data_IF_003425710538
#
_entry.id   IF_003425710538
#
_cell.length_a   1.000
_cell.length_b   1.000
_cell.length_c   1.000
_cell.angle_alpha   90.00
_cell.angle_beta   90.00
_cell.angle_gamma   90.00
#
_symmetry.space_group_name_H-M   'P 1'
#
loop_
_entity.id
_entity.type
_entity.pdbx_description
1 polymer ?
#
# COMPACT_ATOMS: atom_id res chain seq x y z
N UNK A 1 -7.43 -24.55 -31.87
CA UNK A 1 -6.99 -23.51 -30.82
C UNK A 1 -8.66 -22.22 -30.77
N UNK A 2 -9.09 -22.16 -31.66
CA UNK A 2 -10.11 -21.22 -31.54
C UNK A 2 -11.54 -21.95 -31.24
N UNK A 3 -11.34 -23.28 -31.36
CA UNK A 3 -12.74 -23.85 -30.73
C UNK A 3 -13.16 -24.31 -29.16
N UNK A 4 -11.59 -24.14 -28.28
CA UNK A 4 -11.87 -24.32 -26.94
C UNK A 4 -12.23 -22.93 -26.14
N UNK A 5 -12.14 -21.60 -27.11
CA UNK A 5 -12.78 -20.12 -26.79
C UNK A 5 -14.25 -19.92 -26.95
N UNK A 6 -15.04 -20.70 -28.33
CA UNK A 6 -15.80 -21.20 -28.62
C UNK A 6 -16.79 -21.97 -27.88
N UNK A 7 -16.37 -23.33 -27.08
CA UNK A 7 -16.64 -24.09 -26.46
C UNK A 7 -16.84 -23.58 -24.43
N UNK A 8 -16.49 -22.79 -23.94
CA UNK A 8 -16.54 -22.22 -22.62
C UNK A 8 -17.33 -21.09 -22.73
N UNK A 9 -17.60 -20.32 -23.68
CA UNK A 9 -18.57 -18.86 -23.75
C UNK A 9 -20.19 -19.64 -24.24
N UNK A 10 -20.04 -21.68 -24.96
CA UNK A 10 -21.34 -21.77 -25.19
C UNK A 10 -21.98 -22.36 -23.83
N UNK A 11 -21.17 -22.70 -22.94
CA UNK A 11 -22.28 -23.21 -21.74
C UNK A 11 -22.64 -21.58 -20.50
N UNK A 12 -22.57 -20.76 -21.18
CA UNK A 12 -23.52 -19.77 -20.17
C UNK A 12 -24.40 -19.35 -20.82
N UNK A 13 -25.60 -19.94 -20.90
CA UNK A 13 -26.85 -19.89 -21.89
C UNK A 13 -27.65 -18.25 -21.56
N UNK A 14 -26.90 -17.18 -21.60
CA UNK A 14 -27.47 -16.08 -21.46
C UNK A 14 -26.35 -14.59 -21.53
N UNK A 15 -25.49 -14.72 -22.23
CA UNK A 15 -24.54 -13.85 -22.19
C UNK A 15 -24.96 -12.66 -23.31
N UNK A 16 -24.88 -11.55 -23.18
CA UNK A 16 -25.69 -10.44 -24.13
C UNK A 16 -24.88 -10.21 -25.20
N UNK A 17 -25.18 -10.25 -26.73
CA UNK A 17 -24.55 -10.01 -27.78
C UNK A 17 -23.53 -8.70 -27.63
N UNK A 18 -23.56 -7.77 -26.96
CA UNK A 18 -22.68 -6.57 -26.78
C UNK A 18 -21.34 -6.62 -25.97
N UNK A 19 -21.12 -8.24 -25.19
CA UNK A 19 -19.90 -8.57 -24.79
C UNK A 19 -19.45 -8.82 -25.81
N UNK A 20 -19.82 -10.07 -26.86
CA UNK A 20 -19.04 -10.80 -27.58
C UNK A 20 -18.29 -9.73 -28.72
N UNK A 21 -18.97 -8.90 -28.90
CA UNK A 21 -18.73 -7.26 -29.48
C UNK A 21 -18.37 -6.37 -29.01
N UNK A 22 -18.25 -5.95 -27.82
CA UNK A 22 -17.22 -5.05 -26.94
C UNK A 22 -15.47 -5.76 -27.01
N UNK A 23 -14.75 -4.41 -27.60
CA UNK A 23 -12.91 -4.69 -27.31
C UNK A 23 -12.92 -4.49 -25.43
N UNK A 24 -13.49 -5.55 -25.29
CA UNK A 24 -12.75 -5.73 -23.70
C UNK A 24 -11.78 -6.59 -24.22
N UNK A 25 -10.83 -5.65 -23.24
CA UNK A 25 -9.50 -5.78 -23.63
C UNK A 25 -9.46 -7.52 -22.64
N UNK A 26 -9.43 -8.37 -23.30
CA UNK A 26 -9.34 -9.79 -22.83
C UNK A 26 -7.72 -9.93 -22.49
N UNK A 27 -8.13 -9.67 -21.36
CA UNK A 27 -6.43 -9.91 -20.70
C UNK A 27 -6.03 -11.20 -20.51
N UNK A 28 -6.68 -11.76 -21.13
CA UNK A 28 -6.38 -13.57 -21.29
C UNK A 28 -6.55 -13.66 -22.46
N UNK A 29 -5.56 -13.61 -23.11
CA UNK A 29 -5.68 -14.97 -24.85
C UNK A 29 -5.44 -16.41 -24.54
N UNK A 30 -4.14 -15.76 -23.42
CA UNK A 30 -3.13 -17.07 -23.13
C UNK A 30 -3.21 -17.40 -21.19
N UNK A 31 -3.93 -18.02 -20.62
CA UNK A 31 -3.40 -18.30 -19.32
C UNK A 31 -2.32 -18.76 -18.47
N UNK A 32 -1.63 -19.34 -19.85
CA UNK A 32 -0.50 -20.07 -19.07
C UNK A 32 0.69 -19.14 -19.32
N UNK A 33 0.90 -17.87 -19.71
CA UNK A 33 1.97 -16.69 -20.02
C UNK A 33 1.74 -15.87 -18.59
N UNK A 34 0.28 -16.03 -18.41
CA UNK A 34 0.03 -15.32 -17.40
C UNK A 34 -0.01 -15.88 -16.10
N UNK A 35 -0.36 -17.12 -15.87
CA UNK A 35 0.35 -18.13 -14.86
C UNK A 35 1.88 -18.02 -14.85
N UNK A 36 2.80 -18.11 -15.74
CA UNK A 36 4.09 -18.14 -15.49
C UNK A 36 4.60 -16.77 -14.70
N UNK A 37 4.22 -15.69 -15.53
CA UNK A 37 4.55 -14.32 -15.24
C UNK A 37 3.69 -14.02 -13.69
N UNK A 38 2.36 -14.41 -13.20
CA UNK A 38 2.39 -14.40 -11.62
C UNK A 38 3.44 -15.42 -10.80
N UNK A 39 3.67 -16.70 -11.47
CA UNK A 39 4.73 -17.21 -10.68
C UNK A 39 5.83 -16.76 -10.39
N UNK A 40 6.42 -16.46 -11.74
CA UNK A 40 7.97 -15.48 -11.53
C UNK A 40 7.45 -14.25 -10.82
N UNK A 41 6.77 -13.20 -10.92
CA UNK A 41 6.89 -12.12 -10.18
C UNK A 41 6.81 -12.69 -9.23
N UNK A 42 5.95 -13.67 -8.27
CA UNK A 42 5.52 -14.12 -6.07
C UNK A 42 7.43 -14.41 -6.25
N UNK A 43 7.52 -15.21 -7.31
CA UNK A 43 9.22 -15.79 -6.87
C UNK A 43 10.25 -14.46 -6.54
N UNK A 44 10.15 -13.81 -7.31
CA UNK A 44 11.04 -12.55 -7.24
C UNK A 44 11.10 -11.65 -6.06
N UNK A 45 9.62 -11.60 -5.89
CA UNK A 45 9.11 -10.78 -4.52
C UNK A 45 9.43 -11.25 -3.41
N UNK A 46 9.08 -12.48 -3.33
CA UNK A 46 9.81 -13.37 -2.16
C UNK A 46 10.83 -13.55 -2.04
N UNK A 47 11.43 -13.78 -3.07
CA UNK A 47 13.36 -14.17 -2.72
C UNK A 47 13.67 -12.93 -2.43
N UNK A 48 13.22 -11.67 -2.95
CA UNK A 48 14.09 -9.95 -2.45
C UNK A 48 13.33 -9.68 -1.37
N UNK A 49 12.43 -10.25 -0.50
CA UNK A 49 12.14 -9.54 0.69
C UNK A 49 12.50 -10.54 1.38
N UNK A 50 13.00 -11.47 1.33
CA UNK A 50 14.36 -12.68 2.14
C UNK A 50 15.24 -11.83 2.34
N UNK A 51 15.95 -12.14 0.83
CA UNK A 51 17.42 -11.23 0.90
C UNK A 51 17.44 -9.98 1.15
N UNK A 52 16.08 -8.94 1.59
CA UNK A 52 16.57 -7.92 2.45
C UNK A 52 16.73 -7.99 3.81
N UNK A 53 15.88 -9.22 4.55
CA UNK A 53 15.68 -9.38 5.43
C UNK A 53 17.13 -10.23 6.12
N UNK A 54 17.92 -11.06 5.28
CA UNK A 54 19.04 -11.37 5.79
C UNK A 54 19.73 -10.36 5.61
N UNK A 55 19.77 -9.63 4.59
CA UNK A 55 20.96 -8.63 4.41
C UNK A 55 20.99 -7.50 6.06
N UNK A 56 19.91 -6.91 6.21
CA UNK A 56 19.67 -6.35 7.23
C UNK A 56 20.19 -6.81 8.73
N UNK A 57 19.60 -8.55 9.02
CA UNK A 57 20.57 -9.10 9.72
C UNK A 57 21.54 -9.19 9.74
N UNK A 58 22.74 -9.40 8.16
CA UNK A 58 23.73 -9.55 8.91
C UNK A 58 24.42 -7.97 8.59
N UNK A 59 24.26 -7.13 8.15
CA UNK A 59 24.55 -4.96 8.51
C UNK A 59 24.76 -5.26 9.88
N UNK A 60 22.94 -5.64 10.77
CA UNK A 60 23.14 -5.67 12.15
C UNK A 60 23.83 -5.80 12.97
N UNK A 61 24.43 -7.54 12.63
CA UNK A 61 25.34 -8.20 12.99
C UNK A 61 26.91 -7.79 13.20
N UNK A 62 27.25 -7.43 12.01
CA UNK A 62 28.31 -6.51 11.72
C UNK A 62 28.53 -5.29 12.39
N UNK A 63 26.99 -4.49 12.38
CA UNK A 63 27.08 -3.26 13.09
C UNK A 63 27.88 -3.74 14.58
N UNK A 64 26.91 -4.39 15.55
CA UNK A 64 27.37 -5.01 16.31
C UNK A 64 28.59 -5.02 16.92
N UNK A 65 29.50 -6.06 15.74
CA UNK A 65 30.75 -6.74 16.17
C UNK A 65 31.97 -5.47 16.02
N UNK A 66 31.74 -4.71 14.99
CA UNK A 66 32.83 -3.52 14.62
C UNK A 66 32.96 -2.51 15.67
N UNK A 67 32.41 -2.70 16.79
CA UNK A 67 31.96 -1.10 17.52
C UNK A 67 32.29 0.13 17.15
N UNK A 68 32.48 0.51 16.08
CA UNK A 68 32.81 1.79 15.17
C UNK A 68 31.57 2.81 15.42
N UNK A 69 30.30 2.56 15.96
CA UNK A 69 29.84 3.41 16.09
C UNK A 69 29.47 3.73 17.49
N UNK A 70 29.13 5.63 17.69
CA UNK A 70 29.18 6.14 19.08
C UNK A 70 27.43 5.14 19.38
N UNK A 71 27.15 5.54 20.90
CA UNK A 71 26.00 4.36 21.64
C UNK A 71 24.53 5.41 20.62
N UNK A 72 25.04 6.92 20.35
CA UNK A 72 24.04 7.45 20.09
C UNK A 72 23.32 6.95 18.41
N UNK A 73 24.76 6.63 17.73
CA UNK A 73 24.13 6.32 16.25
C UNK A 73 23.54 5.06 16.10
N UNK A 74 24.00 4.08 17.09
CA UNK A 74 24.00 3.04 17.43
C UNK A 74 21.90 2.46 17.79
N UNK A 75 21.68 3.65 18.59
CA UNK A 75 20.00 3.34 18.91
C UNK A 75 19.08 3.90 17.64
N UNK A 76 19.67 5.18 16.93
CA UNK A 76 19.04 5.53 16.26
C UNK A 76 19.00 4.21 14.67
N UNK A 77 19.83 3.69 14.56
CA UNK A 77 20.08 2.56 13.67
C UNK A 77 19.21 1.24 14.12
N UNK A 78 19.26 1.28 15.60
CA UNK A 78 17.97 -0.06 15.97
C UNK A 78 16.69 0.08 16.05
N UNK A 79 16.19 1.31 15.90
CA UNK A 79 15.04 2.03 15.60
C UNK A 79 14.32 1.58 14.34
N UNK A 80 15.42 2.13 13.77
CA UNK A 80 15.32 2.49 11.83
C UNK A 80 14.91 0.69 11.53
N UNK A 81 16.26 -0.13 11.61
CA UNK A 81 15.78 -1.31 11.58
C UNK A 81 14.60 -2.08 12.10
N UNK A 82 14.17 -2.02 12.99
CA UNK A 82 13.24 -2.56 13.97
C UNK A 82 12.12 -2.11 13.01
N UNK A 83 12.27 -0.84 12.76
CA UNK A 83 10.90 -0.47 11.77
C UNK A 83 10.77 -0.97 11.02
N UNK A 84 11.73 -1.22 9.84
CA UNK A 84 12.00 -2.02 8.44
C UNK A 84 11.40 -3.07 8.43
N UNK A 85 11.61 -4.09 9.24
CA UNK A 85 11.08 -5.46 9.65
C UNK A 85 9.96 -5.49 10.01
N UNK A 86 9.46 -4.59 10.50
CA UNK A 86 7.95 -4.50 10.91
C UNK A 86 7.30 -3.94 9.11
N UNK A 87 8.02 -3.14 8.74
CA UNK A 87 7.36 -2.93 7.35
C UNK A 87 7.24 -4.18 6.51
N UNK A 88 8.77 -5.04 6.27
CA UNK A 88 8.53 -6.20 6.00
C UNK A 88 7.22 -7.23 5.46
N UNK A 89 6.88 -7.37 7.12
CA UNK A 89 5.81 -8.38 6.99
C UNK A 89 4.53 -7.58 6.37
N UNK A 90 4.38 -6.31 6.19
CA UNK A 90 2.78 -5.83 5.54
C UNK A 90 3.10 -6.20 3.91
N UNK A 91 3.62 -6.33 3.31
CA UNK A 91 3.61 -6.67 1.91
C UNK A 91 3.67 -8.24 1.67
N UNK A 92 4.37 -9.19 2.49
CA UNK A 92 4.60 -10.38 2.79
C UNK A 92 2.41 -10.97 3.30
N UNK A 93 1.59 -10.38 3.75
CA UNK A 93 0.36 -10.42 4.56
C UNK A 93 -0.38 -9.91 3.30
N UNK A 94 -0.17 -8.61 2.42
CA UNK A 94 -1.22 -8.12 1.13
C UNK A 94 -1.08 -8.43 0.05
N UNK A 95 0.28 -8.84 -0.18
CA UNK A 95 0.75 -9.13 -1.11
C UNK A 95 0.78 -10.65 -1.93
N UNK A 96 2.24 -11.18 -0.81
CA UNK A 96 2.31 -12.50 -1.23
C UNK A 96 1.33 -13.90 -0.57
N UNK A 97 0.80 -13.74 0.68
CA UNK A 97 -0.49 -14.11 1.01
C UNK A 97 -1.44 -14.41 -0.01
N UNK A 98 -2.38 -12.84 -0.38
CA UNK A 98 -3.63 -12.89 -1.28
C UNK A 98 -2.82 -13.46 -2.72
N UNK A 99 -1.91 -13.24 -3.41
CA UNK A 99 -1.30 -13.86 -4.80
C UNK A 99 -1.30 -15.31 -4.78
N UNK A 100 -0.78 -16.08 -3.67
CA UNK A 100 -0.51 -17.18 -3.14
C UNK A 100 -1.97 -18.10 -3.31
N UNK A 101 -3.16 -17.35 -2.57
CA UNK A 101 -4.36 -17.62 -2.67
C UNK A 101 -5.02 -17.37 -4.21
N UNK A 102 -4.64 -16.55 -4.86
CA UNK A 102 -4.98 -16.42 -6.20
C UNK A 102 -4.64 -17.56 -7.21
N UNK A 103 -3.04 -17.88 -7.16
CA UNK A 103 -2.46 -18.90 -7.71
C UNK A 103 -2.72 -20.07 -7.22
N UNK A 104 -3.39 -20.44 -6.13
CA UNK A 104 -3.59 -22.06 -5.75
C UNK A 104 -5.13 -22.25 -6.40
N UNK A 105 -5.66 -21.17 -6.51
CA UNK A 105 -7.44 -21.17 -7.05
C UNK A 105 -7.16 -21.53 -8.97
N UNK A 106 -6.34 -20.86 -9.40
CA UNK A 106 -5.85 -21.18 -10.38
C UNK A 106 -5.88 -22.45 -11.10
N UNK A 107 -4.92 -23.10 -10.07
CA UNK A 107 -4.12 -24.24 -10.21
C UNK A 107 -4.95 -25.28 -9.88
N UNK A 108 -6.01 -25.29 -8.98
CA UNK A 108 -6.81 -26.33 -8.76
C UNK A 108 -8.48 -26.26 -9.22
N UNK A 109 -8.12 -25.24 -10.10
CA UNK A 109 -9.45 -24.89 -10.74
C UNK A 109 -10.83 -24.03 -9.85
N UNK A 110 -10.51 -24.19 -8.90
CA UNK A 110 -11.48 -24.01 -8.07
C UNK A 110 -11.53 -22.38 -7.72
N UNK A 111 -12.39 -21.53 -7.97
CA UNK A 111 -12.72 -20.13 -8.45
C UNK A 111 -14.02 -19.55 -6.74
N UNK A 112 -13.76 -19.10 -5.31
CA UNK A 112 -14.74 -18.63 -4.97
C UNK A 112 -14.57 -17.12 -5.31
N UNK A 113 -15.58 -16.63 -5.51
CA UNK A 113 -15.68 -15.48 -5.87
C UNK A 113 -15.69 -14.21 -4.53
N UNK A 114 -16.12 -14.58 -3.41
CA UNK A 114 -15.84 -14.03 -2.54
C UNK A 114 -14.06 -13.70 -2.06
N UNK A 115 -13.34 -15.15 -1.60
CA UNK A 115 -12.25 -15.03 -1.83
C UNK A 115 -10.83 -14.11 -2.83
N UNK A 116 -11.16 -14.26 -4.06
CA UNK A 116 -10.76 -13.81 -5.12
C UNK A 116 -10.89 -12.03 -4.77
N UNK A 117 -12.35 -11.50 -4.28
CA UNK A 117 -12.38 -10.51 -4.62
C UNK A 117 -11.80 -9.59 -3.37
N UNK A 118 -11.48 -10.66 -1.99
CA UNK A 118 -11.20 -9.97 -0.81
C UNK A 118 -9.48 -9.79 -1.08
N UNK A 119 -9.11 -11.15 -1.40
CA UNK A 119 -7.69 -10.95 -2.25
C UNK A 119 -7.03 -9.67 -3.14
N UNK A 120 -7.65 -9.80 -3.98
CA UNK A 120 -7.88 -8.36 -4.94
C UNK A 120 -7.88 -7.02 -3.88
N UNK A 121 -8.43 -6.61 -3.12
CA UNK A 121 -8.92 -5.84 -2.04
C UNK A 121 -7.73 -5.84 -1.61
N UNK A 122 -7.44 -6.96 -0.92
CA UNK A 122 -5.68 -7.00 -0.21
C UNK A 122 -4.54 -6.51 -0.92
N UNK A 123 -4.41 -7.28 -2.07
CA UNK A 123 -3.13 -5.99 -3.26
C UNK A 123 -3.88 -5.04 -3.33
N UNK A 124 -4.72 -4.80 -3.88
CA UNK A 124 -4.76 -2.90 -4.31
C UNK A 124 -4.61 -1.89 -3.29
N UNK A 125 -4.93 -2.21 -1.52
CA UNK A 125 -4.87 -1.72 -0.39
C UNK A 125 -3.25 -1.56 -0.25
N UNK A 126 -2.22 -2.63 -0.58
CA UNK A 126 -1.27 -2.47 0.04
C UNK A 126 -0.51 -1.50 0.50
N UNK A 127 -0.29 -1.20 -1.05
CA UNK A 127 0.29 0.57 -1.30
C UNK A 127 -0.10 1.54 0.36
N UNK A 128 -1.45 1.66 0.10
CA UNK A 128 -1.76 2.69 1.26
C UNK A 128 -1.64 2.04 2.62
N UNK A 129 -2.05 0.87 3.13
CA UNK A 129 -1.53 0.45 4.30
C UNK A 129 0.19 0.52 4.50
N UNK A 130 0.93 0.24 3.77
CA UNK A 130 2.14 -0.08 3.44
C UNK A 130 2.77 1.68 3.80
N UNK A 131 2.15 2.26 3.46
CA UNK A 131 2.11 4.11 3.48
C UNK A 131 1.70 4.14 5.31
N UNK A 132 0.66 3.82 5.73
CA UNK A 132 0.37 4.56 6.93
C UNK A 132 1.00 3.53 7.62
N UNK A 133 1.39 2.92 7.54
CA UNK A 133 2.34 1.80 8.41
C UNK A 133 4.13 2.38 8.40
N UNK A 134 4.33 3.02 7.58
CA UNK A 134 5.55 3.88 7.51
C UNK A 134 5.65 5.26 8.47
N UNK A 135 4.40 5.73 8.43
CA UNK A 135 3.87 6.93 8.78
C UNK A 135 3.98 7.10 10.14
N UNK A 136 3.55 5.78 10.96
CA UNK A 136 3.34 5.33 12.17
C UNK A 136 4.96 4.96 12.88
N UNK A 137 5.08 4.11 12.25
CA UNK A 137 6.35 3.53 12.75
C UNK A 137 8.04 4.10 12.89
N UNK A 138 8.02 5.18 11.68
CA UNK A 138 8.71 5.78 11.59
C UNK A 138 9.19 6.73 12.57
N UNK A 139 9.53 7.27 13.68
CA UNK A 139 10.30 7.82 14.54
C UNK A 139 10.42 9.70 13.48
N UNK A 140 10.73 9.93 12.49
CA UNK A 140 11.16 11.16 12.09
C UNK A 140 9.66 11.37 11.48
N UNK A 141 9.05 10.73 10.53
CA UNK A 141 7.56 10.78 10.06
C UNK A 141 6.61 11.53 11.28
N UNK A 142 6.68 10.39 12.31
CA UNK A 142 5.80 11.19 13.02
C UNK A 142 5.75 12.69 13.93
N UNK A 143 7.38 12.59 13.81
CA UNK A 143 7.30 14.27 14.42
C UNK A 143 7.15 15.10 13.49
N UNK A 144 7.71 14.99 12.51
CA UNK A 144 6.95 15.54 11.00
C UNK A 144 5.82 15.86 10.81
N UNK A 145 4.80 14.81 10.99
CA UNK A 145 3.32 15.05 10.96
C UNK A 145 2.83 15.47 11.85
N UNK A 146 3.48 15.63 13.78
CA UNK A 146 2.70 16.52 14.87
C UNK A 146 3.72 17.50 14.45
N UNK A 147 4.33 17.94 13.54
CA UNK A 147 4.48 19.44 13.28
C UNK A 147 3.50 19.91 12.80
N UNK A 148 3.50 19.26 11.84
CA UNK A 148 2.57 19.96 10.26
C UNK A 148 0.91 19.88 11.09
N UNK A 149 0.72 19.28 11.70
CA UNK A 149 -0.75 19.58 12.92
C UNK A 149 -0.79 20.96 13.71
N UNK A 150 0.77 20.89 14.24
CA UNK A 150 0.48 21.74 15.23
C UNK A 150 0.36 22.80 14.07
N UNK A 151 1.69 23.51 13.20
CA UNK A 151 1.37 24.44 12.09
C UNK A 151 0.11 24.62 11.87
N UNK A 152 -0.76 23.86 11.12
CA UNK A 152 -1.73 23.83 10.96
C UNK A 152 -3.25 24.24 11.92
N UNK A 153 -2.96 23.98 12.71
CA UNK A 153 -3.93 24.45 14.21
C UNK A 153 -3.67 25.65 15.00
N UNK A 154 -2.15 25.87 14.44
CA UNK A 154 -1.85 27.23 14.62
C UNK A 154 -2.53 28.44 14.01
N UNK A 155 -2.60 27.64 12.24
CA UNK A 155 -2.48 28.97 11.04
C UNK A 155 -4.46 29.12 11.12
N UNK A 156 -5.17 28.00 11.40
CA UNK A 156 -6.44 28.09 11.71
C UNK A 156 -7.05 29.07 12.80
N UNK A 157 -6.19 29.24 14.11
CA UNK A 157 -6.53 29.91 15.06
C UNK A 157 -6.05 31.57 14.44
N UNK A 158 -5.05 31.80 14.27
CA UNK A 158 -4.57 33.24 13.53
C UNK A 158 -5.39 33.22 12.59
N UNK A 159 -5.70 32.74 11.86
CA UNK A 159 -7.25 33.51 10.41
C UNK A 159 -8.73 33.47 11.54
N UNK A 160 -9.02 32.58 11.72
CA UNK A 160 -10.39 32.94 12.86
C UNK A 160 -9.88 34.06 14.04
N UNK A 161 -9.14 34.86 14.54
CA UNK A 161 -9.04 35.62 15.12
C UNK A 161 -8.83 37.23 13.74
N UNK A 162 -7.95 37.14 13.27
CA UNK A 162 -7.96 38.18 12.23
C UNK A 162 -9.55 38.35 11.85
N UNK A 163 -9.97 37.31 11.69
CA UNK A 163 -11.67 37.80 11.07
C UNK A 163 -12.34 38.08 12.33
N UNK A 164 -12.54 38.28 13.52
CA UNK A 164 -12.75 38.82 14.67
C UNK A 164 -12.18 40.08 15.07
N UNK A 165 -11.07 40.49 14.83
CA UNK A 165 -10.46 41.90 14.87
C UNK A 165 -11.22 42.46 13.46
N UNK A 166 -11.02 42.05 12.44
CA UNK A 166 -11.73 42.88 11.21
C UNK A 166 -13.19 43.30 11.39
N UNK A 167 -14.32 42.37 12.06
CA UNK A 167 -15.34 42.41 12.33
C UNK A 167 -15.98 43.13 13.30
N UNK A 168 -15.38 43.25 14.73
CA UNK A 168 -15.08 44.27 15.42
C UNK A 168 -14.39 45.45 15.28
N UNK A 169 -13.87 45.98 14.05
CA UNK A 169 -13.19 47.26 13.94
C UNK A 169 -14.58 47.98 13.25
N UNK A 170 -14.83 47.10 11.91
CA UNK A 170 -16.04 47.26 11.49
C UNK A 170 -17.52 48.19 11.91
N UNK A 171 -17.57 47.04 12.92
CA UNK A 171 -19.22 47.70 13.86
C UNK A 171 -18.67 48.68 14.63
N UNK A 172 -17.56 48.98 15.18
CA UNK A 172 -16.83 50.17 15.83
C UNK A 172 -17.24 51.57 14.56
N UNK A 173 -16.43 51.15 13.56
CA UNK A 173 -17.04 52.55 12.67
C UNK A 173 -18.38 52.85 12.53
N UNK A 174 -18.90 51.75 12.31
CA UNK A 174 -20.52 51.70 11.80
C UNK A 174 -21.08 52.62 12.86
N UNK A 175 -20.80 52.28 14.34
CA UNK A 175 -21.65 52.76 15.42
C UNK A 175 -21.17 54.54 15.74
N UNK A 176 -19.71 55.14 15.01
CA UNK A 176 -19.48 56.53 15.11
C UNK A 176 -19.60 57.38 13.53
N UNK A 177 -20.82 56.46 13.31
CA UNK A 177 -21.05 57.16 11.94
C UNK A 177 -22.41 57.48 12.00
N UNK A 178 -23.22 57.00 12.98
CA UNK A 178 -24.67 57.66 13.12
C UNK A 178 -24.46 58.82 14.23
#
# INVERSE_FOLDING_TARGET
MISHKVFRLQRLPCLPSYIYNAPILVLVEDITYHLGIMIVWLFVCFNGLIALLVYIYWNTAKLLKNHRMSPQTYQIHRVFITALVIQLVIPFCTIIGPGVVVLTSIITDYYNQGVTNVSVLFINLHGSVTTIAMLIVHKPYRLAIKEMFRKFSLQSTEVSRREMYANNVARMMQSTTQ
#
